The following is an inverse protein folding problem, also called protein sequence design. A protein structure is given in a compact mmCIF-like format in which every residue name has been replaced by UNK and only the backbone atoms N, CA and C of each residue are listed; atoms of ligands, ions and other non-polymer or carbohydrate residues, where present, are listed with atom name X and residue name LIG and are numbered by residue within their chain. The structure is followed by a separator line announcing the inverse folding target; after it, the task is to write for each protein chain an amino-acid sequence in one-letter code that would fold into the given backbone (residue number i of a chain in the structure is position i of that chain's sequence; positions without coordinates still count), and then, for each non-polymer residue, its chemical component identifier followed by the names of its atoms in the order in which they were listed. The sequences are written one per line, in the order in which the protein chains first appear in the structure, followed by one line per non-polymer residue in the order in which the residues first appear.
data_IF_541976537896
#
_entry.id   IF_541976537896
#
_cell.length_a   1.000
_cell.length_b   1.000
_cell.length_c   1.000
_cell.angle_alpha   90.00
_cell.angle_beta   90.00
_cell.angle_gamma   90.00
#
_symmetry.space_group_name_H-M   'P 1'
#
loop_
_entity.id
_entity.type
_entity.pdbx_description
1 polymer ?
#
# COMPACT_ATOMS: atom_id res chain seq x y z
N UNK A 1 -8.24 16.83 -11.41
CA UNK A 1 -6.38 16.27 -11.75
C UNK A 1 -6.56 14.66 -11.51
N UNK A 2 -7.96 14.30 -10.14
CA UNK A 2 -7.99 12.37 -9.76
C UNK A 2 -7.95 11.96 -10.87
N UNK A 3 -9.19 11.75 -11.86
CA UNK A 3 -9.36 11.54 -12.74
C UNK A 3 -8.21 11.07 -13.97
N UNK A 4 -7.42 11.87 -14.27
CA UNK A 4 -6.87 11.59 -15.34
C UNK A 4 -5.80 10.54 -14.46
N UNK A 5 -4.79 10.78 -13.28
CA UNK A 5 -4.65 10.21 -12.42
C UNK A 5 -4.99 8.77 -12.74
N UNK A 6 -5.68 8.25 -12.39
CA UNK A 6 -6.78 7.25 -12.23
C UNK A 6 -6.94 6.63 -13.79
N UNK A 7 -7.02 7.17 -14.57
CA UNK A 7 -7.41 6.70 -16.30
C UNK A 7 -5.97 6.71 -17.36
N UNK A 8 -5.18 7.64 -17.26
CA UNK A 8 -4.39 7.73 -17.69
C UNK A 8 -2.78 7.61 -17.49
N UNK A 9 -2.64 7.22 -16.03
CA UNK A 9 -1.14 7.48 -15.99
C UNK A 9 -0.40 6.51 -16.41
N UNK A 10 -0.49 5.67 -17.04
CA UNK A 10 0.09 4.96 -17.92
C UNK A 10 0.31 5.51 -19.09
N UNK A 11 0.06 5.98 -19.55
CA UNK A 11 0.17 7.01 -20.95
C UNK A 11 1.17 8.38 -20.87
N UNK A 12 1.10 8.66 -19.61
CA UNK A 12 1.66 10.13 -19.19
C UNK A 12 3.43 10.09 -19.50
N UNK A 13 3.40 10.91 -20.35
CA UNK A 13 5.59 10.56 -19.98
C UNK A 13 6.12 11.03 -18.82
N UNK A 14 7.32 10.61 -18.58
CA UNK A 14 7.77 10.86 -16.84
C UNK A 14 8.03 12.27 -16.59
N UNK A 15 8.46 13.04 -17.71
CA UNK A 15 8.24 14.54 -16.89
C UNK A 15 6.64 15.15 -16.44
N UNK A 16 5.46 14.78 -17.50
CA UNK A 16 3.89 14.74 -16.87
C UNK A 16 3.49 14.95 -15.53
N UNK A 17 4.72 13.05 -15.69
CA UNK A 17 4.42 12.30 -13.83
C UNK A 17 5.25 13.13 -12.97
N UNK A 18 6.26 13.36 -12.98
CA UNK A 18 7.29 14.66 -12.21
C UNK A 18 6.60 15.94 -11.91
N UNK A 19 5.63 17.03 -12.99
CA UNK A 19 5.32 17.54 -12.61
C UNK A 19 3.56 17.70 -12.05
N UNK A 20 2.81 16.15 -12.21
CA UNK A 20 1.49 15.87 -11.28
C UNK A 20 2.38 16.05 -9.80
N UNK A 21 3.16 15.44 -9.49
CA UNK A 21 3.54 15.45 -7.85
C UNK A 21 4.38 16.50 -7.40
N UNK A 22 4.91 17.45 -8.10
CA UNK A 22 5.41 18.72 -8.14
C UNK A 22 3.61 19.46 -7.69
N UNK A 23 2.44 19.71 -8.37
CA UNK A 23 2.20 19.93 -8.45
C UNK A 23 1.01 19.57 -6.65
N UNK A 24 0.93 18.51 -6.75
CA UNK A 24 0.31 17.95 -5.48
C UNK A 24 1.23 18.71 -3.98
N UNK A 25 2.55 18.76 -4.19
CA UNK A 25 3.52 19.04 -3.36
C UNK A 25 3.11 21.01 -2.87
N UNK A 26 3.23 21.90 -4.01
CA UNK A 26 2.47 23.19 -4.51
C UNK A 26 1.32 23.26 -3.91
N UNK A 27 0.33 22.69 -3.63
CA UNK A 27 -1.06 22.29 -3.19
C UNK A 27 -1.22 22.08 -1.88
N UNK A 28 -0.23 20.98 -0.91
CA UNK A 28 0.03 20.82 0.48
C UNK A 28 0.56 22.05 1.11
N UNK A 29 1.22 22.78 0.34
CA UNK A 29 1.78 23.86 0.45
C UNK A 29 1.21 25.33 0.66
N UNK A 30 -0.16 24.83 -0.07
CA UNK A 30 -1.02 26.22 -0.57
C UNK A 30 -2.36 25.94 0.71
N UNK A 31 -2.23 24.26 1.48
CA UNK A 31 -3.42 23.98 2.45
C UNK A 31 -4.53 23.57 1.18
N UNK A 32 -4.64 23.01 0.05
CA UNK A 32 -5.80 23.01 -1.09
C UNK A 32 -6.45 21.98 -0.59
N UNK A 33 -7.50 21.82 -0.07
CA UNK A 33 -8.97 21.23 0.16
C UNK A 33 -8.92 19.52 -0.47
N UNK A 34 -9.27 18.91 -0.06
CA UNK A 34 -9.78 17.65 -1.19
C UNK A 34 -8.61 16.72 -2.16
N UNK A 35 -7.51 16.54 -1.60
CA UNK A 35 -6.50 16.47 -2.30
C UNK A 35 -6.26 14.67 -2.24
N UNK A 36 -7.35 13.96 -0.84
CA UNK A 36 -7.13 13.00 -0.78
C UNK A 36 -7.54 12.44 -1.56
N UNK A 37 -8.45 12.18 -2.53
CA UNK A 37 -9.25 11.40 -3.83
C UNK A 37 -7.86 11.42 -4.91
N UNK A 38 -6.99 12.58 -4.86
CA UNK A 38 -5.91 12.66 -5.75
C UNK A 38 -4.84 11.21 -5.19
N UNK A 39 -3.96 11.47 -4.00
CA UNK A 39 -3.46 11.34 -3.36
C UNK A 39 -3.49 9.39 -3.18
N UNK A 40 -4.88 8.78 -2.96
CA UNK A 40 -5.46 7.58 -2.97
C UNK A 40 -5.11 7.34 -4.47
N UNK A 41 -5.06 8.04 -5.46
CA UNK A 41 -4.83 7.36 -7.18
C UNK A 41 -3.26 7.29 -7.38
N UNK A 42 -2.92 8.12 -6.51
CA UNK A 42 -1.05 8.36 -6.49
C UNK A 42 -0.57 6.82 -5.95
N UNK A 43 -1.12 6.78 -4.46
CA UNK A 43 -0.72 5.53 -4.07
C UNK A 43 -0.74 4.35 -4.66
N UNK A 44 -2.63 3.96 -5.27
CA UNK A 44 -2.90 3.25 -6.07
C UNK A 44 -1.57 2.74 -6.95
N UNK A 45 -1.01 3.28 -8.15
CA UNK A 45 -0.16 3.14 -8.70
C UNK A 45 1.34 2.92 -7.94
N UNK A 46 1.65 3.16 -6.87
CA UNK A 46 2.40 2.22 -6.06
C UNK A 46 2.05 0.33 -6.05
N UNK A 47 3.08 -0.18 -7.05
CA UNK A 47 2.42 -1.24 -7.07
C UNK A 47 3.79 -2.28 -5.87
N UNK A 48 3.34 -3.33 -5.27
CA UNK A 48 4.39 -4.01 -4.43
C UNK A 48 4.72 -4.95 -5.49
N UNK A 49 5.78 -5.86 -5.12
CA UNK A 49 6.85 -6.31 -5.69
C UNK A 49 7.06 -6.10 -7.34
N UNK A 50 7.33 -4.76 -7.73
CA UNK A 50 7.75 -3.92 -8.55
C UNK A 50 9.23 -3.18 -8.50
N UNK A 51 10.35 -3.41 -8.72
CA UNK A 51 11.60 -3.03 -8.41
C UNK A 51 11.69 -2.07 -10.04
N UNK A 52 11.24 -1.54 -10.73
CA UNK A 52 11.06 -1.05 -11.73
C UNK A 52 11.64 0.41 -11.40
N UNK A 53 12.18 1.00 -12.25
CA UNK A 53 13.13 2.68 -11.46
C UNK A 53 11.53 3.22 -11.32
N UNK A 54 10.53 3.82 -12.51
CA UNK A 54 9.50 4.69 -12.02
C UNK A 54 8.63 4.00 -10.90
N UNK A 55 8.36 2.44 -10.25
CA UNK A 55 7.74 2.79 -9.46
C UNK A 55 8.74 2.64 -8.04
N UNK A 56 9.15 2.55 -8.57
CA UNK A 56 10.51 2.94 -7.29
C UNK A 56 10.71 4.67 -6.69
N UNK A 57 10.55 5.11 -7.76
CA UNK A 57 10.61 6.76 -8.05
C UNK A 57 9.57 7.45 -7.81
N UNK A 58 8.42 7.04 -7.64
CA UNK A 58 6.95 7.35 -7.38
C UNK A 58 7.02 7.08 -5.83
N UNK A 59 7.72 5.99 -5.65
CA UNK A 59 7.27 5.31 -3.82
C UNK A 59 8.38 6.60 -3.37
N UNK A 60 9.54 6.96 -3.72
CA UNK A 60 10.23 7.87 -3.10
C UNK A 60 9.74 9.49 -2.96
N UNK A 61 9.08 9.53 -4.26
CA UNK A 61 8.44 11.11 -4.46
C UNK A 61 7.40 10.91 -2.78
N UNK A 62 6.85 10.00 -3.31
CA UNK A 62 5.44 10.23 -2.46
C UNK A 62 5.83 9.75 -0.79
N UNK A 63 6.76 9.72 -0.56
CA UNK A 63 7.35 9.19 0.94
C UNK A 63 8.08 11.20 0.87
N UNK A 64 8.70 11.20 -0.03
CA UNK A 64 9.12 12.69 0.03
C UNK A 64 8.40 13.52 0.66
N UNK A 65 7.09 13.60 0.66
CA UNK A 65 5.85 14.64 -0.13
C UNK A 65 5.01 14.03 1.45
N UNK A 66 5.15 12.97 2.03
CA UNK A 66 4.73 12.60 3.12
C UNK A 66 5.37 12.61 4.66
N UNK A 67 6.72 13.22 4.47
CA UNK A 67 7.55 13.54 5.19
C UNK A 67 7.68 15.13 5.09
N UNK A 68 7.93 15.83 4.67
CA UNK A 68 7.39 17.13 4.33
C UNK A 68 5.84 17.90 4.91
N UNK A 69 4.70 17.15 4.50
CA UNK A 69 3.60 17.93 4.97
C UNK A 69 2.72 16.22 5.94
N UNK A 70 3.37 15.72 7.04
CA UNK A 70 3.07 14.82 8.27
C UNK A 70 1.74 15.30 8.58
N UNK A 71 1.52 16.61 9.27
CA UNK A 71 0.64 17.26 9.87
C UNK A 71 -0.63 16.76 8.86
N UNK A 72 -0.79 17.04 7.51
CA UNK A 72 -1.44 16.14 6.36
C UNK A 72 -2.22 15.05 6.73
N UNK A 73 -0.95 14.32 6.81
CA UNK A 73 -1.28 12.82 6.96
C UNK A 73 -2.29 12.79 8.27
N UNK A 74 -1.56 13.26 9.04
CA UNK A 74 -1.75 12.76 10.22
C UNK A 74 -3.52 13.66 11.03
N UNK A 75 -4.00 14.92 9.94
CA UNK A 75 -4.87 15.84 10.50
C UNK A 75 -6.42 14.69 10.56
N UNK A 76 -6.91 14.84 11.65
CA UNK A 76 -8.27 14.65 12.29
C UNK A 76 -8.97 15.06 11.22
N UNK A 77 -9.69 16.16 10.64
CA UNK A 77 -10.78 17.00 10.11
C UNK A 77 -10.33 16.70 8.47
N UNK A 78 -8.94 15.47 8.32
CA UNK A 78 -9.07 14.60 7.37
C UNK A 78 -10.08 13.49 6.82
N UNK A 79 -10.33 13.37 5.34
CA UNK A 79 -10.61 11.93 5.21
C UNK A 79 -10.12 10.83 6.13
N UNK A 80 -10.77 10.09 6.92
CA UNK A 80 -10.21 9.28 8.03
C UNK A 80 -9.37 8.29 7.30
N UNK A 81 -9.70 7.75 6.19
CA UNK A 81 -8.57 6.44 5.51
C UNK A 81 -7.36 7.14 4.91
N UNK A 82 -6.96 8.16 4.98
CA UNK A 82 -5.51 9.00 4.38
C UNK A 82 -4.52 8.29 5.17
N UNK A 83 -4.75 8.47 6.67
CA UNK A 83 -3.41 7.95 7.36
C UNK A 83 -3.50 6.24 7.04
N UNK A 84 -4.50 5.75 7.03
CA UNK A 84 -4.54 4.72 7.02
C UNK A 84 -3.95 3.61 5.97
N UNK A 85 -4.70 4.64 4.60
CA UNK A 85 -4.37 4.21 3.30
C UNK A 85 -2.45 4.24 3.32
N UNK A 86 -1.72 5.63 3.65
CA UNK A 86 -0.69 5.75 3.66
C UNK A 86 0.28 4.65 4.52
N UNK A 87 -0.14 4.25 5.63
CA UNK A 87 0.54 3.25 6.56
C UNK A 87 0.39 1.86 5.70
N UNK A 88 -0.96 1.65 5.17
CA UNK A 88 -0.75 0.15 4.50
C UNK A 88 0.19 -0.27 3.26
N UNK A 89 0.01 1.41 2.76
CA UNK A 89 0.87 1.56 1.76
C UNK A 89 2.67 0.96 2.15
N UNK A 90 2.71 2.00 2.69
CA UNK A 90 4.44 1.44 3.28
C UNK A 90 4.20 0.29 3.72
N UNK A 91 3.86 -0.60 4.80
CA UNK A 91 3.56 -1.63 5.44
C UNK A 91 3.67 -2.77 4.34
N UNK A 92 3.84 -2.43 2.96
CA UNK A 92 3.44 -3.36 1.66
C UNK A 92 4.48 -3.00 0.85
N UNK A 93 4.82 -2.10 0.37
CA UNK A 93 6.45 -1.52 0.09
C UNK A 93 7.72 -1.76 0.66
N UNK A 94 7.60 -1.71 1.84
CA UNK A 94 8.92 -1.58 2.99
C UNK A 94 9.57 -3.35 2.90
N UNK A 95 8.87 -4.29 2.06
CA UNK A 95 9.81 -5.42 2.48
C UNK A 95 10.22 -5.60 0.75
N UNK A 96 9.94 -4.47 0.15
CA UNK A 96 10.31 -4.96 -1.49
C UNK A 96 11.65 -4.27 -1.19
N UNK A 97 11.70 -2.94 -0.83
CA UNK A 97 13.36 -2.24 -0.45
C UNK A 97 14.35 -2.80 0.26
N UNK A 98 13.76 -3.82 1.39
CA UNK A 98 14.82 -4.28 2.68
C UNK A 98 16.27 -4.29 2.02
N UNK A 99 15.70 -5.54 0.84
CA UNK A 99 17.25 -6.09 0.25
C UNK A 99 18.46 -4.98 -0.40
N UNK A 100 17.82 -3.81 -0.44
CA UNK A 100 18.74 -2.72 -0.84
C UNK A 100 19.32 -2.72 -2.14
N UNK A 101 20.67 -1.91 -2.40
CA UNK A 101 20.96 -1.67 -3.96
C UNK A 101 20.28 -0.30 -4.42
N UNK A 102 21.03 -0.60 -5.57
CA UNK A 102 20.76 0.70 -6.54
C UNK A 102 19.64 0.60 -7.63
N UNK A 103 18.60 1.60 -7.50
CA UNK A 103 18.07 1.21 -9.37
C UNK A 103 18.54 2.19 -10.33
N UNK A 104 18.96 1.86 -11.28
CA UNK A 104 19.25 2.99 -12.06
C UNK A 104 17.98 3.43 -13.13
N UNK A 105 17.70 4.29 -13.81
CA UNK A 105 17.20 4.58 -14.69
C UNK A 105 17.42 4.37 -16.00
N UNK A 106 16.66 3.52 -17.17
CA UNK A 106 17.26 2.54 -18.01
C UNK A 106 17.80 3.84 -19.31
N UNK A 107 18.11 4.88 -19.49
CA UNK A 107 18.24 5.60 -19.98
C UNK A 107 20.15 6.49 -19.44
N UNK A 108 20.06 5.77 -18.38
CA UNK A 108 21.10 6.76 -17.62
C UNK A 108 20.97 8.02 -17.17
N UNK A 109 19.95 8.83 -18.15
CA UNK A 109 19.50 10.25 -17.60
C UNK A 109 19.33 11.04 -16.47
N UNK A 110 18.18 9.92 -15.34
CA UNK A 110 17.76 10.40 -14.44
C UNK A 110 18.86 10.16 -13.11
N UNK A 111 18.72 10.20 -11.55
CA UNK A 111 19.29 10.38 -10.84
C UNK A 111 18.93 8.95 -10.00
N UNK A 112 19.93 7.70 -10.04
CA UNK A 112 20.06 6.91 -9.13
C UNK A 112 19.64 6.49 -7.90
N UNK A 113 18.10 5.46 -7.41
CA UNK A 113 17.84 5.61 -6.48
C UNK A 113 18.22 4.24 -5.58
N UNK A 114 19.01 4.94 -4.52
CA UNK A 114 19.88 4.18 -3.43
C UNK A 114 18.47 3.77 -2.40
N UNK A 115 18.24 2.25 -2.76
CA UNK A 115 16.95 1.41 -1.89
C UNK A 115 17.41 1.27 -0.46
N UNK A 116 18.87 1.03 0.31
CA UNK A 116 18.83 1.23 1.74
C UNK A 116 18.39 2.66 1.90
N UNK A 117 18.65 4.02 1.20
CA UNK A 117 18.38 5.04 2.03
C UNK A 117 16.28 5.20 2.08
N UNK A 118 16.09 4.96 0.63
CA UNK A 118 14.47 4.89 0.68
C UNK A 118 13.92 4.49 1.79
N UNK A 119 14.35 2.47 2.17
CA UNK A 119 13.89 1.73 2.92
C UNK A 119 13.82 2.72 4.71
N UNK A 120 15.04 3.25 4.89
CA UNK A 120 15.52 3.70 6.24
C UNK A 120 14.55 4.71 6.31
N UNK A 121 14.13 5.71 5.86
CA UNK A 121 13.00 7.12 5.40
C UNK A 121 11.48 5.97 5.29
N UNK A 122 11.34 5.09 4.93
CA UNK A 122 9.71 4.45 4.73
C UNK A 122 9.36 3.73 6.08
N UNK A 123 10.63 2.81 6.66
CA UNK A 123 10.75 2.53 8.38
C UNK A 123 10.75 3.83 9.24
N UNK A 124 11.85 5.01 9.17
CA UNK A 124 11.45 6.28 10.01
C UNK A 124 9.47 6.48 10.49
N UNK A 125 9.15 6.62 8.71
CA UNK A 125 7.82 7.37 8.75
C UNK A 125 6.91 6.43 9.19
N UNK A 126 6.91 5.55 9.00
CA UNK A 126 5.82 4.17 9.12
C UNK A 126 5.95 4.17 10.57
N UNK A 127 7.02 3.98 11.58
CA UNK A 127 7.19 4.02 12.79
C UNK A 127 6.57 5.24 13.88
N UNK A 128 7.03 6.33 13.45
CA UNK A 128 7.01 7.47 13.78
C UNK A 128 5.01 7.97 13.34
N UNK A 129 4.56 7.59 12.23
CA UNK A 129 3.16 7.75 12.00
C UNK A 129 1.98 6.85 13.07
N UNK A 130 2.77 5.13 12.89
CA UNK A 130 2.07 4.45 13.78
C UNK A 130 2.26 4.65 15.60
N UNK A 131 3.03 4.84 15.84
CA UNK A 131 3.08 5.45 17.14
C UNK A 131 2.84 6.32 17.88
N UNK A 132 2.28 7.47 17.10
CA UNK A 132 1.86 8.78 17.44
C UNK A 132 -0.15 8.55 17.04
N UNK A 133 0.04 8.09 16.17
CA UNK A 133 -1.70 7.66 16.08
C UNK A 133 -2.25 6.48 15.77
N UNK A 134 -1.18 5.37 16.74
CA UNK A 134 -1.78 4.29 16.89
C UNK A 134 -3.34 3.96 16.91
N UNK A 135 -4.07 4.58 17.70
CA UNK A 135 -5.62 4.27 17.56
C UNK A 135 -6.23 4.12 16.61
N UNK A 136 -5.75 5.31 15.47
CA UNK A 136 -6.65 4.96 14.33
C UNK A 136 -6.07 4.24 13.66
N UNK A 137 -4.79 3.50 13.51
CA UNK A 137 -3.86 2.74 12.99
C UNK A 137 -4.61 1.47 12.76
N UNK A 138 -4.79 1.23 14.34
CA UNK A 138 -5.55 0.27 14.99
C UNK A 138 -6.82 0.12 14.38
N UNK A 139 -7.79 0.88 13.82
CA UNK A 139 -9.07 0.46 13.04
C UNK A 139 -8.38 -0.53 11.61
N UNK A 140 -7.58 -0.72 11.24
CA UNK A 140 -7.12 -1.72 10.02
C UNK A 140 -7.60 -2.44 10.34
N UNK A 141 -7.12 -2.89 11.79
CA UNK A 141 -7.78 -4.38 12.40
C UNK A 141 -6.68 -5.42 11.87
N UNK A 142 -7.13 -6.43 11.90
CA UNK A 142 -6.45 -7.76 11.52
C UNK A 142 -5.21 -7.82 10.35
N UNK A 143 -5.60 -7.27 9.25
CA UNK A 143 -4.97 -6.81 7.92
C UNK A 143 -3.72 -6.28 8.55
N UNK A 144 -3.86 -5.60 9.65
CA UNK A 144 -2.43 -4.45 9.78
C UNK A 144 -1.40 -5.46 10.46
N UNK A 145 -2.22 -6.04 11.37
CA UNK A 145 -0.88 -7.46 12.28
C UNK A 145 -0.49 -8.37 11.15
N UNK A 146 -1.43 -8.90 10.18
CA UNK A 146 -0.72 -9.82 8.95
C UNK A 146 0.37 -8.88 8.34
N UNK A 147 0.23 -7.36 8.07
CA UNK A 147 1.32 -6.98 7.33
C UNK A 147 2.32 -6.38 7.92
N UNK A 148 2.28 -6.17 9.50
CA UNK A 148 2.86 -6.32 10.12
C UNK A 148 4.05 -6.86 10.44
N UNK A 149 3.51 -8.31 10.89
CA UNK A 149 4.05 -9.02 11.22
C UNK A 149 5.26 -9.85 10.12
N UNK A 150 5.65 -9.75 9.06
CA UNK A 150 6.74 -10.22 8.11
C UNK A 150 7.90 -8.96 8.69
N UNK A 151 7.15 -7.57 8.71
CA UNK A 151 8.21 -6.65 9.15
C UNK A 151 8.85 -6.48 10.42
N UNK A 152 8.47 -7.91 11.23
CA UNK A 152 8.68 -7.87 13.03
C UNK A 152 10.32 -8.71 13.01
N UNK A 153 10.57 -9.20 11.52
CA UNK A 153 12.41 -9.58 11.94
C UNK A 153 13.46 -8.75 11.56
N UNK A 154 13.02 -7.16 10.66
CA UNK A 154 13.54 -6.42 10.79
C UNK A 154 13.70 -5.34 11.85
N UNK A 155 15.06 -5.06 12.13
CA UNK A 155 15.70 -4.53 13.46
C UNK A 155 14.90 -2.99 13.95
N UNK A 156 14.50 -2.46 12.99
CA UNK A 156 13.55 -0.89 12.79
C UNK A 156 12.29 -1.41 13.86
N UNK A 157 11.61 -2.68 13.02
CA UNK A 157 10.17 -2.64 13.73
C UNK A 157 10.40 -3.55 15.75
N UNK A 158 11.87 -3.81 15.32
CA UNK A 158 11.58 -5.43 16.54
C UNK A 158 10.88 -4.44 18.16
N UNK A 159 11.84 -3.43 18.06
CA UNK A 159 10.87 -2.36 19.41
C UNK A 159 9.79 -2.09 19.70
N UNK A 160 9.49 -1.32 18.51
CA UNK A 160 7.84 -1.55 17.88
C UNK A 160 6.67 -2.79 18.17
N UNK A 161 6.94 -3.91 17.68
CA UNK A 161 6.73 -5.31 17.64
C UNK A 161 6.59 -5.82 19.23
N UNK A 162 7.49 -5.38 20.06
CA UNK A 162 7.69 -5.81 21.45
C UNK A 162 7.01 -5.09 22.22
N UNK A 163 6.90 -3.73 22.10
CA UNK A 163 5.76 -2.75 23.17
C UNK A 163 4.62 -3.12 22.38
N UNK A 164 4.12 -3.79 20.98
CA UNK A 164 2.86 -4.21 20.90
C UNK A 164 2.10 -5.20 21.64
N UNK A 165 2.96 -6.28 21.96
CA UNK A 165 3.09 -7.54 22.48
C UNK A 165 2.64 -7.58 24.04
N UNK A 166 3.91 -6.78 24.47
CA UNK A 166 4.01 -6.66 26.25
C UNK A 166 3.09 -5.52 26.62
N UNK A 167 3.26 -4.50 26.03
CA UNK A 167 2.57 -3.11 26.32
C UNK A 167 2.09 -2.37 25.80
N UNK A 168 1.04 -2.89 25.29
CA UNK A 168 -0.35 -2.44 24.34
C UNK A 168 -0.59 -1.41 25.23
N UNK A 169 -0.92 -0.81 26.29
CA UNK A 169 -1.10 -0.03 27.07
C UNK A 169 -0.27 1.54 26.65
N UNK A 170 0.76 1.52 26.77
CA UNK A 170 1.59 2.54 26.22
C UNK A 170 1.23 3.16 24.55
N UNK A 171 0.40 2.19 24.14
CA UNK A 171 0.53 2.92 22.61
C UNK A 171 -1.17 3.34 22.20
N UNK A 172 -2.16 2.45 23.54
CA UNK A 172 -3.24 2.82 23.14
C UNK A 172 -3.81 3.06 24.62
N UNK A 173 -4.48 3.67 24.89
CA UNK A 173 -5.86 3.43 25.80
C UNK A 173 -7.38 2.71 25.60
N UNK A 174 -7.47 2.72 24.40
CA UNK A 174 -8.89 1.77 24.06
C UNK A 174 -8.67 0.31 23.69
N UNK A 175 -8.14 -0.26 23.37
CA UNK A 175 -7.59 -1.74 23.44
C UNK A 175 -7.02 -2.12 24.80
N UNK A 176 -7.42 -3.21 25.31
CA UNK A 176 -6.34 -4.06 26.26
C UNK A 176 -5.42 -5.34 25.91
N UNK A 177 -5.43 -5.64 24.75
CA UNK A 177 -4.91 -6.98 24.08
C UNK A 177 -4.49 -6.78 22.62
N UNK A 178 -3.08 -7.14 22.33
CA UNK A 178 -3.16 -7.59 21.03
C UNK A 178 -4.06 -7.89 19.87
N UNK A 179 -4.87 -8.91 20.67
CA UNK A 179 -5.88 -10.00 20.41
C UNK A 179 -7.09 -9.73 20.23
N UNK A 180 -7.58 -8.17 20.64
CA UNK A 180 -8.50 -7.28 20.21
C UNK A 180 -8.48 -6.60 18.60
N UNK A 181 -7.31 -6.47 18.30
CA UNK A 181 -6.98 -5.72 16.98
C UNK A 181 -7.27 -7.01 16.17
N UNK A 182 -7.10 -8.28 16.34
CA UNK A 182 -7.43 -9.27 15.47
C UNK A 182 -8.79 -9.92 15.22
N UNK A 183 -9.69 -9.31 15.69
CA UNK A 183 -10.93 -9.60 15.89
C UNK A 183 -11.76 -8.37 14.94
N UNK A 184 -11.17 -6.84 14.96
CA UNK A 184 -11.24 -6.37 14.19
C UNK A 184 -11.53 -6.52 12.43
N UNK A 185 -12.46 -6.41 12.21
CA UNK A 185 -12.19 -6.62 10.73
C UNK A 185 -12.16 -5.45 9.71
N UNK A 186 -11.13 -5.64 9.26
CA UNK A 186 -10.58 -4.47 8.37
C UNK A 186 -11.84 -3.83 7.23
N UNK A 187 -11.48 -2.35 7.21
CA UNK A 187 -12.92 -1.74 6.28
C UNK A 187 -12.52 -2.05 4.95
N UNK A 188 -13.35 -2.57 3.94
CA UNK A 188 -14.29 -2.59 2.76
C UNK A 188 -13.43 -1.68 1.80
N UNK A 189 -13.43 -0.40 2.11
CA UNK A 189 -12.91 0.84 1.61
C UNK A 189 -11.01 0.32 1.66
N UNK A 190 -11.08 0.57 3.05
CA UNK A 190 -9.12 -0.14 2.50
C UNK A 190 -8.96 -1.27 1.84
N UNK A 191 -8.98 -2.38 1.73
CA UNK A 191 -9.29 -3.59 1.01
C UNK A 191 -9.56 -3.38 -0.25
N UNK A 192 -10.23 -2.55 -0.98
CA UNK A 192 -10.54 -1.75 -2.46
C UNK A 192 -9.64 -0.91 -2.94
N UNK A 193 -9.21 -0.17 -1.66
CA UNK A 193 -7.64 0.83 -2.21
C UNK A 193 -6.26 0.16 -2.29
N UNK A 194 -6.53 -1.07 -1.48
CA UNK A 194 -4.88 -1.74 -1.98
C UNK A 194 -4.95 -2.34 -3.27
N UNK A 195 -6.07 -2.51 -3.69
CA UNK A 195 -5.89 -2.87 -5.28
C UNK A 195 -5.40 -2.52 -6.24
N UNK A 196 -4.03 -2.78 -6.79
CA UNK A 196 -3.16 -1.40 -7.73
C UNK A 196 -4.77 -1.38 -8.84
N UNK A 197 -4.61 0.20 -9.61
CA UNK A 197 -5.91 0.26 -10.65
C UNK A 197 -5.80 -0.90 -11.89
N UNK A 198 -4.37 -0.81 -12.29
CA UNK A 198 -4.21 -1.98 -13.24
C UNK A 198 -5.03 -3.82 -12.95
N UNK A 199 -4.64 -4.02 -11.87
CA UNK A 199 -4.95 -5.18 -11.56
C UNK A 199 -6.94 -4.94 -10.99
N UNK A 200 -7.29 -4.08 -10.97
CA UNK A 200 -8.69 -3.81 -10.67
C UNK A 200 -9.16 -4.13 -12.02
N UNK A 201 -8.28 -3.24 -13.12
CA UNK A 201 -9.30 -3.30 -14.42
C UNK A 201 -9.19 -5.05 -14.67
N UNK A 202 -8.19 -5.61 -14.67
CA UNK A 202 -7.82 -6.89 -14.97
C UNK A 202 -8.69 -7.95 -14.27
N UNK A 203 -9.04 -7.72 -13.38
CA UNK A 203 -9.71 -9.02 -12.60
C UNK A 203 -11.59 -8.29 -12.68
N UNK A 204 -11.81 -7.23 -13.19
CA UNK A 204 -12.73 -6.73 -13.55
C UNK A 204 -13.40 -7.32 -15.01
N UNK A 205 -12.15 -7.27 -15.97
CA UNK A 205 -12.30 -7.85 -17.24
C UNK A 205 -12.45 -9.69 -17.55
N UNK A 206 -11.86 -9.57 -16.42
CA UNK A 206 -11.56 -11.31 -16.62
C UNK A 206 -13.10 -12.00 -15.41
N UNK A 207 -13.80 -11.45 -14.46
CA UNK A 207 -14.93 -12.07 -14.32
C UNK A 207 -15.78 -11.22 -15.00
N UNK A 208 -16.12 -10.52 -16.15
CA UNK A 208 -17.27 -9.67 -16.90
C UNK A 208 -16.91 -11.33 -18.32
N UNK A 209 -15.84 -11.38 -18.88
CA UNK A 209 -15.49 -11.75 -19.76
C UNK A 209 -15.00 -13.44 -19.67
N UNK A 210 -14.32 -14.15 -19.08
CA UNK A 210 -13.51 -15.24 -18.90
C UNK A 210 -14.84 -16.21 -18.11
N UNK A 211 -15.49 -17.07 -18.57
CA UNK A 211 -16.57 -18.01 -18.61
C UNK A 211 -15.88 -18.90 -17.93
N UNK A 212 -16.18 -19.16 -16.49
CA UNK A 212 -15.79 -21.15 -16.14
C UNK A 212 -17.04 -22.01 -16.46
N UNK A 213 -16.34 -22.34 -17.81
CA UNK A 213 -16.89 -23.71 -18.23
C UNK A 213 -15.96 -25.03 -18.50
N UNK A 214 -15.64 -25.82 -19.34
CA UNK A 214 -14.91 -26.50 -18.93
C UNK A 214 -14.32 -26.05 -20.67
N UNK A 215 -13.03 -26.83 -20.78
CA UNK A 215 -12.82 -26.14 -22.09
C UNK A 215 -12.45 -24.99 -22.16
N UNK A 216 -12.35 -23.90 -21.22
CA UNK A 216 -12.18 -22.84 -20.89
C UNK A 216 -10.93 -22.49 -20.58
N UNK A 217 -9.44 -22.14 -20.68
CA UNK A 217 -8.47 -21.96 -20.65
C UNK A 217 -8.15 -21.13 -19.00
N UNK A 218 -9.08 -21.23 -18.42
CA UNK A 218 -9.12 -20.18 -17.68
C UNK A 218 -7.46 -20.22 -16.80
N UNK A 219 -6.91 -21.67 -17.05
CA UNK A 219 -5.37 -21.27 -16.27
C UNK A 219 -4.40 -20.20 -17.07
N UNK A 220 -4.90 -20.51 -18.35
CA UNK A 220 -3.76 -19.07 -19.27
C UNK A 220 -4.08 -17.45 -18.55
N UNK A 221 -5.25 -17.54 -18.35
CA UNK A 221 -5.69 -16.00 -17.78
C UNK A 221 -4.88 -15.83 -16.21
N UNK A 222 -5.02 -16.58 -15.37
CA UNK A 222 -4.31 -16.58 -14.10
C UNK A 222 -3.16 -16.47 -13.93
N UNK A 223 -2.55 -17.76 -15.00
CA UNK A 223 -0.61 -17.62 -15.52
C UNK A 223 -0.28 -16.17 -15.96
N UNK A 224 -1.09 -15.76 -16.95
CA UNK A 224 -0.84 -14.70 -17.38
C UNK A 224 -0.72 -13.30 -16.41
N UNK A 225 -2.28 -13.37 -15.75
CA UNK A 225 -2.36 -12.94 -14.27
C UNK A 225 -0.92 -12.58 -13.19
N UNK A 226 0.14 -13.76 -13.11
CA UNK A 226 0.59 -14.26 -12.14
C UNK A 226 1.82 -13.59 -12.74
N UNK A 227 2.21 -13.41 -13.78
CA UNK A 227 3.18 -13.11 -14.84
C UNK A 227 3.35 -11.31 -14.24
N UNK A 228 2.08 -10.74 -14.44
CA UNK A 228 1.97 -9.37 -14.61
C UNK A 228 1.88 -8.80 -13.27
N UNK A 229 1.76 -9.19 -12.24
CA UNK A 229 1.73 -9.12 -10.77
C UNK A 229 1.98 -10.31 -9.72
N UNK A 230 3.50 -10.08 -9.64
CA UNK A 230 4.06 -11.11 -9.18
C UNK A 230 4.11 -11.40 -7.61
N UNK A 231 3.97 -10.46 -7.14
CA UNK A 231 4.03 -9.82 -5.14
C UNK A 231 3.01 -10.82 -4.58
N UNK A 232 3.68 -11.81 -4.26
CA UNK A 232 3.19 -12.44 -3.32
C UNK A 232 1.92 -11.82 -2.01
N UNK A 233 2.53 -10.87 -1.64
CA UNK A 233 1.05 -10.01 -0.78
C UNK A 233 -0.21 -9.84 -1.60
N UNK A 234 0.16 -9.55 -2.96
CA UNK A 234 -1.38 -9.39 -3.23
C UNK A 234 -2.40 -10.80 -3.17
N UNK A 235 -1.40 -12.07 -4.10
CA UNK A 235 -1.90 -12.98 -4.21
C UNK A 235 -2.84 -13.59 -2.77
N UNK A 236 -2.60 -12.84 -1.71
CA UNK A 236 -3.49 -13.31 -0.12
C UNK A 236 -4.62 -12.52 -0.31
N UNK A 237 -4.70 -12.04 -0.57
CA UNK A 237 -6.23 -10.55 -0.79
C UNK A 237 -6.88 -11.75 -1.77
N UNK A 238 -6.67 -12.54 -2.43
CA UNK A 238 -7.14 -13.67 -3.53
C UNK A 238 -7.50 -14.71 -3.40
N UNK A 239 -6.95 -15.40 -2.79
CA UNK A 239 -7.45 -16.69 -1.18
C UNK A 239 -7.97 -16.39 -0.52
N UNK A 240 -8.47 -15.35 -0.48
CA UNK A 240 -9.63 -15.51 1.00
C UNK A 240 -10.86 -16.00 0.64
N UNK A 241 -11.23 -16.24 -0.78
CA UNK A 241 -12.09 -16.88 -1.13
C UNK A 241 -12.52 -18.82 -1.10
N UNK A 242 -11.58 -19.56 -0.65
CA UNK A 242 -11.41 -20.73 -1.00
C UNK A 242 -11.82 -21.42 0.55
N UNK A 243 -11.83 -21.38 1.91
CA UNK A 243 -11.87 -21.69 2.45
C UNK A 243 -13.03 -22.00 3.71
N UNK A 244 -14.23 -20.94 2.95
CA UNK A 244 -15.78 -21.37 3.21
C UNK A 244 -16.42 -22.05 2.25
N UNK A 245 -16.19 -22.69 1.53
CA UNK A 245 -16.80 -23.29 0.51
C UNK A 245 -16.31 -24.78 0.82
N UNK A 246 -15.95 -25.35 1.04
CA UNK A 246 -15.52 -26.30 1.41
C UNK A 246 -16.20 -28.00 2.42
N UNK A 247 -16.69 -26.86 3.00
CA UNK A 247 -17.44 -27.57 4.23
C UNK A 247 -18.91 -27.43 3.75
N UNK A 248 -19.68 -27.76 2.59
CA UNK A 248 -20.95 -27.48 2.80
C UNK A 248 -21.28 -28.58 1.59
N UNK A 249 -20.81 -29.58 1.70
CA UNK A 249 -21.09 -30.85 0.63
C UNK A 249 -20.89 -32.05 1.12
N UNK A 250 -21.25 -32.63 1.76
CA UNK A 250 -21.58 -34.26 2.89
C UNK A 250 -22.89 -33.86 3.70
N UNK A 251 -23.88 -34.51 3.60
CA UNK A 251 -25.15 -34.78 4.08
C UNK A 251 -25.85 -35.55 2.77
#
# INVERSE_FOLDING_TARGET
MARFVAETWHKMSFKVKENLLQLLNDFLKQNVTNLEVLNLHLMRRVITGNLSYENVWLSQELLNIYEEHKEWVEGANRQPFLLLLVVITLLRTIPDHYRGGTIKHPDGTSPAINLTSLYNKECHLLISLMQRNFDRCSEIGRDFIRMLLPLSQYPEFQEFFTDLKTNISALTTKLSSFTEILYIETPKVLLQTIIPHEMEFWIRWMMKNVYCAPGVPVRKYQEMFNVCFPSHSLQCLFTRKNSSRAKRTTH
#
